data_IF_659428595010
#
_entry.id   IF_659428595010
#
_cell.length_a   1.000
_cell.length_b   1.000
_cell.length_c   1.000
_cell.angle_alpha   90.00
_cell.angle_beta   90.00
_cell.angle_gamma   90.00
#
_symmetry.space_group_name_H-M   'P 1'
#
loop_
_entity.id
_entity.type
_entity.pdbx_description
1 polymer ?
#
# COMPACT_ATOMS: atom_id res chain seq x y z
N UNK A 1 -4.86 -14.40 -66.57
CA UNK A 1 -6.13 -15.45 -65.58
C UNK A 1 -5.52 -15.92 -64.18
N UNK A 2 -5.82 -15.67 -63.36
CA UNK A 2 -5.71 -16.52 -62.02
C UNK A 2 -4.82 -17.35 -61.98
N UNK A 3 -3.66 -16.99 -60.60
CA UNK A 3 -3.59 -17.19 -59.12
C UNK A 3 -3.65 -18.55 -58.71
N UNK A 4 -2.98 -18.14 -57.04
CA UNK A 4 -2.77 -19.23 -56.60
C UNK A 4 -0.99 -19.84 -56.70
N UNK A 5 -0.81 -20.11 -55.49
CA UNK A 5 -0.58 -19.74 -54.27
C UNK A 5 1.02 -19.67 -53.43
N UNK A 6 1.33 -19.88 -52.71
CA UNK A 6 2.64 -18.85 -51.79
C UNK A 6 3.17 -20.46 -52.00
N UNK A 7 4.61 -21.21 -51.43
CA UNK A 7 5.42 -21.88 -50.67
C UNK A 7 6.77 -21.77 -50.91
N UNK A 8 7.42 -21.49 -49.86
CA UNK A 8 9.03 -22.52 -49.20
C UNK A 8 9.80 -21.68 -50.09
N UNK A 9 11.09 -21.22 -49.79
CA UNK A 9 12.23 -22.00 -49.36
C UNK A 9 13.29 -20.94 -48.43
N UNK A 10 13.49 -21.40 -47.67
CA UNK A 10 14.48 -21.23 -46.01
C UNK A 10 16.06 -20.86 -46.55
N UNK A 11 16.81 -20.06 -46.42
CA UNK A 11 17.96 -20.42 -45.66
C UNK A 11 19.09 -19.73 -46.79
N UNK A 12 19.47 -19.16 -47.36
CA UNK A 12 20.89 -18.60 -47.81
C UNK A 12 21.75 -17.45 -46.69
N UNK A 13 22.75 -16.95 -46.25
CA UNK A 13 23.56 -15.82 -46.14
C UNK A 13 23.89 -15.21 -45.16
N UNK A 14 24.78 -14.82 -44.76
CA UNK A 14 26.42 -14.82 -45.00
C UNK A 14 27.29 -14.58 -43.85
N UNK A 15 28.24 -14.97 -43.78
CA UNK A 15 29.35 -13.91 -42.97
C UNK A 15 29.77 -12.59 -42.86
N UNK A 16 29.44 -11.92 -41.77
CA UNK A 16 30.71 -10.67 -42.02
C UNK A 16 29.54 -9.75 -41.83
N UNK A 17 29.16 -8.86 -40.70
CA UNK A 17 30.32 -7.29 -40.19
C UNK A 17 29.57 -7.28 -38.98
N UNK A 18 30.05 -6.49 -38.17
CA UNK A 18 30.32 -6.55 -36.63
C UNK A 18 29.73 -5.22 -36.42
N UNK A 19 29.44 -4.90 -34.97
CA UNK A 19 29.01 -3.57 -34.30
C UNK A 19 28.54 -3.20 -35.00
N UNK A 20 27.06 -2.83 -34.25
CA UNK A 20 26.19 -1.29 -33.43
C UNK A 20 25.76 -1.25 -32.09
N UNK A 21 26.28 -0.95 -31.19
CA UNK A 21 25.51 -0.74 -29.92
C UNK A 21 24.74 0.16 -29.82
N UNK A 22 23.53 -0.22 -29.28
CA UNK A 22 22.83 0.24 -28.31
C UNK A 22 22.57 -0.50 -27.06
N UNK A 23 23.38 -0.48 -26.15
CA UNK A 23 22.63 -0.82 -25.13
C UNK A 23 21.17 -0.37 -24.36
N UNK A 24 19.79 -0.73 -24.96
CA UNK A 24 19.01 -0.39 -23.92
C UNK A 24 18.97 -0.39 -22.48
N UNK A 25 19.68 0.75 -21.80
CA UNK A 25 19.32 0.55 -20.49
C UNK A 25 18.17 1.23 -20.18
N UNK A 26 17.69 -0.11 -19.91
CA UNK A 26 16.54 -0.10 -18.86
C UNK A 26 16.56 1.11 -17.87
N UNK A 27 16.19 2.37 -18.22
CA UNK A 27 15.87 3.61 -17.29
C UNK A 27 14.76 3.48 -16.30
N UNK A 28 14.80 2.03 -15.79
CA UNK A 28 14.09 1.74 -14.41
C UNK A 28 14.68 3.18 -13.58
N UNK A 29 13.57 3.56 -13.29
CA UNK A 29 13.65 4.71 -12.28
C UNK A 29 14.18 4.31 -11.08
N UNK A 30 15.67 4.24 -10.85
CA UNK A 30 16.41 4.28 -9.49
C UNK A 30 15.64 5.16 -8.07
N UNK A 31 14.52 4.35 -8.10
CA UNK A 31 13.91 4.24 -6.84
C UNK A 31 15.07 3.95 -5.91
N UNK A 32 15.75 5.29 -4.97
CA UNK A 32 16.66 5.36 -4.21
C UNK A 32 16.37 3.72 -3.03
N UNK A 33 16.99 3.01 -3.52
CA UNK A 33 16.02 1.14 -2.20
C UNK A 33 16.54 1.80 -0.73
N UNK A 34 17.73 2.42 -0.47
CA UNK A 34 17.28 3.15 0.73
C UNK A 34 16.94 4.04 0.99
N UNK A 35 15.14 4.67 0.59
CA UNK A 35 15.08 5.52 0.65
C UNK A 35 13.41 4.57 1.58
N UNK A 36 13.41 3.54 1.11
CA UNK A 36 12.34 2.48 1.21
C UNK A 36 12.37 1.55 2.58
N UNK A 37 13.36 1.50 2.88
CA UNK A 37 13.61 0.77 3.78
C UNK A 37 12.68 1.23 5.42
N UNK A 38 12.16 2.21 5.37
CA UNK A 38 11.68 2.82 6.65
C UNK A 38 9.67 2.72 6.68
N UNK A 39 9.67 2.14 6.68
CA UNK A 39 7.86 1.88 7.20
C UNK A 39 7.09 3.57 7.66
N UNK A 40 8.06 3.63 8.26
CA UNK A 40 7.38 5.05 8.90
C UNK A 40 7.46 6.56 8.19
N UNK A 41 8.27 6.06 6.70
CA UNK A 41 8.14 7.34 5.58
C UNK A 41 6.85 7.42 5.10
N UNK A 42 6.06 6.35 4.37
CA UNK A 42 4.84 5.46 4.19
C UNK A 42 3.60 6.55 5.13
N UNK A 43 4.08 6.16 6.16
CA UNK A 43 2.92 6.87 7.20
C UNK A 43 2.96 7.74 7.49
N UNK A 44 4.15 8.52 7.26
CA UNK A 44 3.97 10.18 7.31
C UNK A 44 3.60 10.89 6.31
N UNK A 45 3.50 10.14 4.96
CA UNK A 45 3.08 10.73 3.79
C UNK A 45 1.76 10.74 3.98
N UNK A 46 0.46 11.99 3.73
CA UNK A 46 -0.69 12.17 3.71
C UNK A 46 -1.25 12.76 3.00
N UNK A 47 -0.64 13.90 1.79
CA UNK A 47 -1.05 14.18 0.44
C UNK A 47 -0.89 12.86 -0.41
N UNK A 48 -2.35 13.55 -1.21
CA UNK A 48 -2.88 13.12 -2.54
C UNK A 48 -1.35 12.70 -3.59
N UNK A 49 -0.67 13.01 -3.89
CA UNK A 49 0.85 13.37 -4.17
C UNK A 49 0.62 11.73 -5.04
N UNK A 50 1.16 11.49 -6.15
CA UNK A 50 2.02 10.31 -6.47
C UNK A 50 3.01 9.62 -5.70
N UNK A 51 3.43 10.44 -5.45
CA UNK A 51 4.59 9.84 -4.34
C UNK A 51 4.28 9.31 -2.90
N UNK A 52 3.17 9.80 -2.28
CA UNK A 52 2.81 9.79 -1.53
C UNK A 52 1.40 8.64 -1.36
N UNK A 53 0.94 8.38 -2.39
CA UNK A 53 0.36 7.42 -2.66
C UNK A 53 0.94 5.69 -2.87
N UNK A 54 2.11 6.26 -3.59
CA UNK A 54 3.37 4.94 -3.96
C UNK A 54 4.13 4.93 -2.55
N UNK A 55 3.79 5.57 -1.60
CA UNK A 55 4.68 5.26 -0.53
C UNK A 55 3.48 4.44 0.72
N UNK A 56 2.28 5.18 0.56
CA UNK A 56 1.46 4.01 1.24
C UNK A 56 0.82 3.01 0.90
N UNK A 57 1.07 2.78 -0.39
CA UNK A 57 1.11 1.58 -0.84
C UNK A 57 1.56 0.90 -1.01
N UNK A 58 3.35 0.95 -0.78
CA UNK A 58 4.22 -0.09 -0.25
C UNK A 58 3.69 -0.16 1.14
N UNK A 59 3.56 0.58 1.97
CA UNK A 59 3.34 -0.02 3.33
C UNK A 59 2.27 -1.27 3.65
N UNK A 60 1.05 -0.49 2.84
CA UNK A 60 -0.04 -1.17 3.00
C UNK A 60 0.23 -2.77 2.28
N UNK A 61 1.20 -2.58 0.91
CA UNK A 61 1.28 -4.13 0.42
C UNK A 61 2.44 -4.66 1.65
N UNK A 62 2.92 -4.34 2.22
CA UNK A 62 3.87 -5.01 3.20
C UNK A 62 3.22 -5.55 4.46
N UNK A 63 2.08 -4.91 4.59
CA UNK A 63 1.17 -5.55 5.83
C UNK A 63 0.54 -6.51 5.46
N UNK A 64 -0.12 -6.50 3.64
CA UNK A 64 -0.91 -8.20 2.95
C UNK A 64 -0.14 -9.17 3.35
N UNK A 65 1.30 -8.89 3.06
CA UNK A 65 2.02 -9.99 2.79
C UNK A 65 3.13 -10.42 4.10
N UNK A 66 2.56 -9.77 5.35
CA UNK A 66 3.41 -10.54 6.42
C UNK A 66 2.21 -11.53 7.40
N UNK A 67 2.79 -12.76 6.99
CA UNK A 67 2.22 -13.42 7.82
C UNK A 67 2.45 -14.08 9.56
N UNK A 68 3.09 -12.78 9.90
CA UNK A 68 3.22 -12.60 11.35
C UNK A 68 2.57 -11.89 12.05
N UNK A 69 1.77 -10.85 11.15
CA UNK A 69 0.93 -9.47 11.16
C UNK A 69 1.81 -8.76 12.34
N UNK A 70 3.38 -8.64 12.63
CA UNK A 70 3.59 -7.69 13.78
C UNK A 70 3.10 -6.46 13.48
N UNK A 71 2.91 -5.94 12.46
CA UNK A 71 2.53 -4.86 12.38
C UNK A 71 0.81 -4.48 13.47
N UNK A 72 0.07 -5.33 13.82
CA UNK A 72 -0.85 -5.44 14.61
C UNK A 72 -0.59 -4.41 15.68
N UNK A 73 0.36 -4.78 16.70
CA UNK A 73 0.94 -3.83 17.25
C UNK A 73 1.43 -2.76 17.78
N UNK A 74 1.95 -2.41 16.62
CA UNK A 74 2.81 -1.33 16.89
C UNK A 74 2.14 -0.17 16.68
N UNK A 75 3.02 1.02 17.46
CA UNK A 75 2.18 2.08 17.82
C UNK A 75 1.85 2.84 17.23
N UNK A 76 0.95 3.77 16.98
CA UNK A 76 0.24 4.80 16.34
C UNK A 76 0.05 5.88 16.93
N UNK A 77 1.05 6.77 16.10
CA UNK A 77 0.80 8.04 16.13
C UNK A 77 -0.04 9.08 14.97
N UNK A 78 -0.23 10.35 15.40
CA UNK A 78 -1.63 10.74 14.69
C UNK A 78 -0.84 10.71 12.71
N UNK A 79 0.42 10.74 12.36
CA UNK A 79 0.22 10.63 10.97
C UNK A 79 0.00 9.22 10.60
N UNK A 80 0.50 7.99 11.11
CA UNK A 80 0.01 7.22 10.66
C UNK A 80 -1.85 6.73 11.03
N UNK A 81 -1.89 7.21 11.85
CA UNK A 81 -3.83 7.56 11.72
C UNK A 81 -3.86 8.10 10.26
N UNK A 82 -3.29 9.44 10.37
CA UNK A 82 -3.93 10.24 8.62
C UNK A 82 -3.78 9.55 7.62
N UNK A 83 -2.67 8.39 8.00
CA UNK A 83 -2.29 7.76 6.58
C UNK A 83 -3.19 6.77 6.13
N UNK A 84 -4.42 6.61 6.75
CA UNK A 84 -5.22 5.61 6.82
C UNK A 84 -4.50 3.94 6.58
N UNK A 85 -3.38 3.84 6.56
CA UNK A 85 -3.03 2.84 6.11
C UNK A 85 -2.88 1.74 6.66
N UNK A 86 -2.70 1.64 8.33
CA UNK A 86 -3.16 0.64 9.07
C UNK A 86 -4.47 0.30 9.32
N UNK A 87 -5.22 1.14 9.02
CA UNK A 87 -6.74 1.16 9.10
C UNK A 87 -7.28 0.20 7.95
N UNK A 88 -6.75 0.62 6.98
CA UNK A 88 -7.13 0.33 5.73
C UNK A 88 -6.77 -1.36 5.89
N UNK A 89 -5.03 -1.72 6.07
CA UNK A 89 -5.04 -3.39 6.40
C UNK A 89 -5.96 -4.46 7.58
N UNK A 90 -6.21 -3.63 8.63
CA UNK A 90 -7.31 -3.99 9.54
C UNK A 90 -8.60 -4.27 8.58
N UNK A 91 -9.45 -3.03 8.00
CA UNK A 91 -10.25 -3.59 7.69
C UNK A 91 -10.19 -4.66 6.31
N UNK A 92 -9.29 -4.75 5.55
CA UNK A 92 -8.61 -5.81 4.74
C UNK A 92 -8.79 -7.54 4.94
N UNK A 93 -7.95 -7.11 6.36
CA UNK A 93 -7.99 -8.70 7.39
C UNK A 93 -8.59 -8.89 8.12
N UNK A 94 -9.45 -8.48 8.23
CA UNK A 94 -10.57 -8.46 9.61
C UNK A 94 -10.76 -10.13 9.21
N UNK A 95 -11.27 -10.88 8.67
CA UNK A 95 -11.35 -12.04 8.41
C UNK A 95 -10.46 -13.11 8.84
N UNK A 96 -9.21 -12.53 8.59
CA UNK A 96 -8.33 -13.48 8.87
C UNK A 96 -7.26 -13.62 10.22
N UNK A 97 -8.33 -12.51 10.73
CA UNK A 97 -7.11 -11.39 12.57
C UNK A 97 -8.01 -12.73 13.20
N UNK A 98 -7.33 -12.82 14.18
CA UNK A 98 -7.99 -13.49 15.60
C UNK A 98 -8.40 -12.32 16.68
N UNK A 99 -8.96 -12.94 17.51
CA UNK A 99 -9.85 -12.47 18.36
C UNK A 99 -9.71 -10.93 19.28
N UNK A 100 -7.70 -11.23 19.83
CA UNK A 100 -6.85 -10.17 20.35
C UNK A 100 -6.26 -9.09 19.36
N UNK A 101 -6.49 -9.23 18.07
CA UNK A 101 -6.07 -9.03 16.83
C UNK A 101 -6.98 -7.63 16.36
N UNK A 102 -8.57 -8.56 16.52
CA UNK A 102 -9.16 -7.51 16.14
C UNK A 102 -10.23 -6.62 17.22
N UNK A 103 -9.44 -6.91 18.61
CA UNK A 103 -9.74 -6.16 19.40
C UNK A 103 -8.90 -4.87 19.51
N UNK A 104 -7.61 -5.28 18.93
CA UNK A 104 -6.65 -4.72 19.14
C UNK A 104 -7.02 -3.63 18.15
N UNK A 105 -7.49 -4.00 16.46
CA UNK A 105 -7.50 -3.15 15.33
C UNK A 105 -8.82 -2.23 15.82
N UNK A 106 -9.70 -2.41 16.45
CA UNK A 106 -10.47 -1.75 16.98
C UNK A 106 -10.56 -0.88 17.96
N UNK A 107 -10.06 -0.83 19.18
CA UNK A 107 -9.41 -0.40 19.87
C UNK A 107 -8.66 0.85 19.32
N UNK A 108 -7.77 0.53 18.41
CA UNK A 108 -7.32 1.75 17.61
C UNK A 108 -7.95 2.55 16.95
N UNK A 109 -8.51 1.97 16.19
CA UNK A 109 -9.79 2.54 14.98
C UNK A 109 -10.53 3.43 16.06
N UNK A 110 -11.03 2.84 17.06
CA UNK A 110 -12.32 4.11 17.86
C UNK A 110 -11.28 5.56 18.49
N UNK A 111 -10.09 5.35 18.71
CA UNK A 111 -9.01 6.32 19.06
C UNK A 111 -8.70 7.05 17.98
N UNK A 112 -8.81 6.76 16.76
CA UNK A 112 -8.67 7.88 15.59
C UNK A 112 -9.11 8.85 16.01
N UNK A 113 -10.40 9.15 15.84
CA UNK A 113 -10.76 10.97 16.26
C UNK A 113 -10.49 11.47 16.85
N UNK A 114 -10.11 11.03 18.04
CA UNK A 114 -9.50 11.84 19.58
C UNK A 114 -7.87 12.08 19.30
N UNK A 115 -6.95 10.85 19.00
CA UNK A 115 -5.56 10.89 17.96
C UNK A 115 -5.52 12.25 17.00
N UNK A 116 -6.38 12.29 16.15
CA UNK A 116 -6.62 13.49 15.22
C UNK A 116 -7.04 14.73 15.43
N UNK A 117 -7.83 15.16 17.03
CA UNK A 117 -7.87 16.18 17.25
C UNK A 117 -7.02 17.16 18.08
N UNK A 118 -7.48 18.56 18.19
CA UNK A 118 -6.54 19.12 19.34
C UNK A 118 -5.44 19.81 19.04
N UNK A 119 -5.56 19.77 17.44
CA UNK A 119 -4.07 20.27 16.93
C UNK A 119 -2.56 19.94 17.20
N UNK A 120 -2.68 18.46 17.88
CA UNK A 120 -1.71 17.81 17.62
C UNK A 120 -0.67 17.20 16.62
N UNK A 121 -1.34 17.61 15.72
CA UNK A 121 -0.18 17.40 14.08
C UNK A 121 0.24 18.75 14.02
N UNK A 122 1.41 19.05 13.58
CA UNK A 122 1.33 20.15 12.61
C UNK A 122 1.48 19.61 10.95
N UNK A 123 0.94 20.36 9.95
CA UNK A 123 0.93 20.47 9.35
C UNK A 123 -0.21 19.11 8.11
N UNK A 124 -1.06 18.69 8.93
CA UNK A 124 -1.86 18.41 8.39
C UNK A 124 -3.10 19.27 7.94
N UNK A 125 -3.84 18.94 6.99
CA UNK A 125 -5.36 19.90 6.43
C UNK A 125 -6.38 19.25 7.57
N UNK A 126 -7.09 20.25 7.69
CA UNK A 126 -8.51 19.81 8.00
C UNK A 126 -9.46 18.81 7.43
N UNK A 127 -8.89 18.90 5.91
CA UNK A 127 -9.33 17.68 5.26
C UNK A 127 -9.45 16.47 5.40
N UNK A 128 -7.70 16.18 4.97
CA UNK A 128 -6.99 15.14 5.61
C UNK A 128 -7.29 14.42 7.11
N UNK A 129 -7.44 15.39 8.35
CA UNK A 129 -8.22 14.57 9.62
C UNK A 129 -9.49 14.47 9.24
N UNK A 130 -9.88 14.90 8.81
CA UNK A 130 -11.88 14.58 8.64
C UNK A 130 -11.97 13.41 7.77
N UNK A 131 -11.26 13.34 6.64
CA UNK A 131 -10.77 12.05 5.98
C UNK A 131 -10.70 10.53 6.72
N UNK A 132 -9.60 10.74 7.53
CA UNK A 132 -9.30 9.65 8.28
C UNK A 132 -9.96 9.44 9.92
N UNK A 133 -10.52 10.81 10.42
CA UNK A 133 -11.52 10.25 11.52
C UNK A 133 -12.85 9.32 10.85
N UNK A 134 -13.48 9.86 9.52
CA UNK A 134 -14.43 8.85 8.63
C UNK A 134 -13.99 7.86 8.76
N UNK A 135 -12.89 7.43 7.95
CA UNK A 135 -12.00 6.07 7.49
C UNK A 135 -12.12 5.06 9.50
N UNK A 136 -11.59 5.66 10.46
CA UNK A 136 -11.40 5.35 11.33
C UNK A 136 -13.01 4.61 12.40
N UNK A 137 -13.75 5.60 11.53
CA UNK A 137 -15.33 5.04 12.55
C UNK A 137 -15.74 4.11 11.32
N UNK A 138 -15.56 4.11 10.21
CA UNK A 138 -15.86 2.73 9.34
C UNK A 138 -15.38 1.32 9.44
N UNK A 139 -13.93 1.81 9.91
CA UNK A 139 -13.34 0.24 10.21
C UNK A 139 -13.86 -0.02 11.57
N UNK A 140 -13.71 0.67 12.33
CA UNK A 140 -13.90 0.48 13.94
C UNK A 140 -15.27 -0.57 13.98
N UNK A 141 -16.53 0.49 12.78
CA UNK A 141 -17.82 -0.70 12.94
C UNK A 141 -17.77 -1.90 12.33
N UNK A 142 -16.65 -1.93 11.35
CA UNK A 142 -16.73 -3.43 10.04
C UNK A 142 -16.03 -4.61 11.27
N UNK A 143 -15.00 -3.61 12.32
CA UNK A 143 -14.24 -4.95 13.10
C UNK A 143 -14.98 -5.11 14.40
N UNK A 144 -15.76 -4.11 14.65
CA UNK A 144 -17.05 -4.29 16.22
C UNK A 144 -17.96 -5.47 15.06
N UNK A 145 -18.35 -5.81 14.19
CA UNK A 145 -19.15 -6.51 13.61
C UNK A 145 -18.54 -7.77 13.53
N UNK A 146 -17.33 -7.56 12.47
CA UNK A 146 -16.50 -9.21 12.83
C UNK A 146 -16.28 -9.90 14.04
N UNK A 147 -16.23 -9.21 15.30
CA UNK A 147 -16.00 -9.48 16.64
C UNK A 147 -17.82 -10.04 17.24
N UNK A 148 -18.56 -9.12 17.24
CA UNK A 148 -19.89 -9.79 17.41
C UNK A 148 -20.14 -11.10 16.39
N UNK A 149 -19.82 -11.30 15.39
CA UNK A 149 -19.52 -12.59 15.06
C UNK A 149 -19.44 -13.89 15.28
N UNK A 150 -17.58 -13.72 15.89
CA UNK A 150 -17.35 -14.86 15.99
C UNK A 150 -16.36 -14.88 17.45
N UNK A 151 -16.20 -13.99 18.08
CA UNK A 151 -15.57 -13.84 19.29
C UNK A 151 -16.40 -13.53 20.32
N UNK A 152 -16.80 -14.82 21.06
CA UNK A 152 -17.46 -14.85 22.49
C UNK A 152 -16.46 -14.80 23.33
#
# INVERSE_FOLDING_TARGET
MNHFEHALHTRRSNAALALLLATFAAAGCAGNEAALGDPARGLKCVDDSNVCISQRKMVYDSYMTDPSRAWVKQPAGPHEYASGVRLMAFSRKRKELNCNELAHGKAEADRGPSALSGGAYVGLTTGQVARAAMLSREVSRELAQEIARRCR
#
